data_IF_642577806681
#
_entry.id   IF_642577806681
#
_cell.length_a   1.000
_cell.length_b   1.000
_cell.length_c   1.000
_cell.angle_alpha   90.00
_cell.angle_beta   90.00
_cell.angle_gamma   90.00
#
_symmetry.space_group_name_H-M   'P 1'
#
loop_
_entity.id
_entity.type
_entity.pdbx_description
1 polymer ?
#
# COMPACT_ATOMS: atom_id res chain seq x y z
N UNK A 1 -27.68 5.64 4.89
CA UNK A 1 -27.87 5.16 3.50
C UNK A 1 -26.74 5.02 2.93
N UNK A 2 -26.24 3.84 2.60
CA UNK A 2 -25.82 2.84 2.00
C UNK A 2 -26.06 3.28 0.28
N UNK A 3 -25.32 4.17 -0.23
CA UNK A 3 -25.67 4.38 -1.38
C UNK A 3 -24.97 3.76 -2.78
N UNK A 4 -23.74 2.74 -2.09
CA UNK A 4 -22.82 2.10 -2.66
C UNK A 4 -23.31 0.38 -2.55
N UNK A 5 -23.38 0.01 -3.36
CA UNK A 5 -23.74 -1.41 -4.20
C UNK A 5 -22.37 -1.76 -4.81
N UNK A 6 -22.11 -3.31 -4.45
CA UNK A 6 -20.88 -4.07 -4.38
C UNK A 6 -21.03 -4.49 -6.46
N UNK A 7 -21.98 -4.18 -6.80
CA UNK A 7 -22.21 -3.92 -8.33
C UNK A 7 -21.67 -2.56 -8.74
N UNK A 8 -21.98 -1.57 -8.02
CA UNK A 8 -21.58 -0.53 -8.53
C UNK A 8 -20.04 -0.15 -8.31
N UNK A 9 -19.33 -0.67 -7.46
CA UNK A 9 -17.98 -0.93 -6.67
C UNK A 9 -17.12 -0.96 -8.03
N UNK A 10 -17.48 -2.94 -8.55
CA UNK A 10 -17.06 -3.52 -9.19
C UNK A 10 -16.85 -3.01 -10.74
N UNK A 11 -18.30 -2.31 -11.25
CA UNK A 11 -18.23 -1.66 -12.37
C UNK A 11 -17.40 -0.36 -12.74
N UNK A 12 -17.28 0.01 -11.19
CA UNK A 12 -16.20 1.41 -11.46
C UNK A 12 -14.99 1.06 -11.28
N UNK A 13 -14.54 0.41 -11.02
CA UNK A 13 -13.34 -0.51 -10.48
C UNK A 13 -13.00 -0.93 -12.19
N UNK A 14 -13.77 -1.73 -12.51
CA UNK A 14 -13.72 -2.61 -13.79
C UNK A 14 -13.39 -1.73 -14.87
N UNK A 15 -14.44 -0.69 -14.85
CA UNK A 15 -14.05 0.38 -15.94
C UNK A 15 -12.86 0.85 -16.04
N UNK A 16 -12.20 1.48 -14.98
CA UNK A 16 -10.84 2.12 -14.56
C UNK A 16 -9.68 1.35 -14.65
N UNK A 17 -9.79 -0.09 -14.86
CA UNK A 17 -8.78 -0.80 -15.55
C UNK A 17 -8.92 -0.89 -16.81
N UNK A 18 -10.31 -1.09 -17.34
CA UNK A 18 -10.03 -1.00 -19.06
C UNK A 18 -9.50 0.26 -19.29
N UNK A 19 -10.01 1.37 -18.91
CA UNK A 19 -9.54 2.54 -19.16
C UNK A 19 -7.80 2.28 -19.64
N UNK A 20 -7.14 1.65 -18.70
CA UNK A 20 -5.67 1.58 -18.74
C UNK A 20 -5.02 0.91 -20.09
N UNK A 21 -6.19 -0.31 -20.15
CA UNK A 21 -5.57 -1.17 -21.01
C UNK A 21 -5.15 -2.05 -21.07
N UNK A 22 -4.59 -1.96 -18.85
CA UNK A 22 -4.06 -3.54 -18.62
C UNK A 22 -4.36 -4.72 -18.55
N UNK A 23 -3.79 -5.93 -18.29
CA UNK A 23 -4.56 -7.04 -18.25
C UNK A 23 -4.67 -7.28 -17.26
N UNK A 24 -5.46 -6.81 -16.00
CA UNK A 24 -5.60 -7.20 -14.93
C UNK A 24 -6.82 -7.42 -14.70
N UNK A 25 -6.71 -8.53 -13.66
CA UNK A 25 -8.24 -8.95 -13.23
C UNK A 25 -8.78 -8.32 -12.34
N UNK A 26 -9.96 -8.43 -11.78
CA UNK A 26 -10.91 -8.18 -10.73
C UNK A 26 -11.42 -8.67 -10.02
N UNK A 27 -11.46 -9.31 -8.83
CA UNK A 27 -11.75 -9.86 -7.67
C UNK A 27 -12.14 -9.21 -6.27
N UNK A 28 -13.92 -9.76 -6.16
CA UNK A 28 -14.01 -9.09 -5.01
C UNK A 28 -13.72 -10.06 -3.68
N UNK A 29 -12.82 -9.66 -2.60
CA UNK A 29 -12.64 -9.84 -1.38
C UNK A 29 -12.71 -9.05 -0.43
N UNK A 30 -12.52 -10.45 1.05
CA UNK A 30 -13.28 -9.63 2.46
C UNK A 30 -12.41 -9.66 3.24
N UNK A 31 -10.71 -9.84 2.55
CA UNK A 31 -10.04 -9.45 3.15
C UNK A 31 -9.34 -8.55 4.24
N UNK A 32 -9.87 -7.23 4.40
CA UNK A 32 -10.27 -6.09 5.55
C UNK A 32 -8.90 -5.13 5.14
N UNK A 33 -8.85 -5.06 3.53
CA UNK A 33 -7.81 -4.17 3.06
C UNK A 33 -8.82 -3.25 2.24
N UNK A 34 -9.18 -2.42 1.87
CA UNK A 34 -9.59 -1.51 0.50
C UNK A 34 -9.20 -2.15 -1.08
N UNK A 35 -8.04 -2.22 -1.36
CA UNK A 35 -8.13 -2.58 -2.54
C UNK A 35 -6.77 -2.99 -1.96
N UNK A 36 -6.09 -4.07 -2.77
CA UNK A 36 -4.50 -4.92 -3.26
C UNK A 36 -4.58 -5.11 -4.35
N UNK A 37 -3.09 -5.11 -4.76
CA UNK A 37 -2.69 -6.10 -6.09
C UNK A 37 -2.01 -7.05 -5.25
N UNK A 38 -2.64 -8.25 -6.00
CA UNK A 38 -1.55 -9.56 -5.93
C UNK A 38 -0.58 -9.53 -7.30
N UNK A 39 0.58 -9.46 -6.57
CA UNK A 39 1.48 -9.56 -8.11
C UNK A 39 1.83 -11.08 -8.35
N UNK A 40 1.80 -12.04 -7.69
CA UNK A 40 1.71 -13.43 -8.37
C UNK A 40 0.68 -14.29 -8.49
N UNK A 41 -0.56 -13.35 -8.83
CA UNK A 41 -1.33 -13.83 -9.36
C UNK A 41 -1.88 -13.12 -10.24
N UNK A 42 -1.56 -11.68 -10.37
CA UNK A 42 -1.68 -10.35 -11.06
C UNK A 42 -3.62 -10.25 -10.93
N UNK A 43 -3.66 -9.82 -10.04
CA UNK A 43 -5.16 -9.71 -9.67
C UNK A 43 -5.13 -8.77 -8.85
N UNK A 44 -6.24 -7.62 -9.06
CA UNK A 44 -6.61 -6.75 -7.80
C UNK A 44 -7.68 -7.19 -7.11
N UNK A 45 -8.12 -6.73 -6.35
CA UNK A 45 -8.59 -7.32 -5.13
C UNK A 45 -8.98 -6.36 -4.32
N UNK A 46 -10.91 -6.02 -3.97
CA UNK A 46 -10.88 -5.15 -2.98
C UNK A 46 -12.04 -5.37 -2.28
N UNK A 47 -12.27 -5.07 -0.94
CA UNK A 47 -13.24 -5.04 0.22
C UNK A 47 -13.95 -4.10 0.15
N UNK A 48 -15.49 -4.37 -0.45
CA UNK A 48 -16.35 -3.15 -0.59
C UNK A 48 -16.80 -2.29 0.47
N UNK A 49 -16.64 -2.80 1.57
CA UNK A 49 -17.24 -2.05 3.01
C UNK A 49 -16.10 -1.41 3.73
N UNK A 50 -14.82 -1.99 3.36
CA UNK A 50 -13.06 -1.36 4.10
C UNK A 50 -13.53 -0.09 2.53
N UNK A 51 -13.07 0.16 1.31
CA UNK A 51 -13.60 0.70 0.33
C UNK A 51 -14.38 2.22 1.11
N UNK A 52 -15.36 2.08 1.07
CA UNK A 52 -16.59 2.96 1.65
C UNK A 52 -16.19 3.61 2.76
N UNK A 53 -15.41 2.86 4.23
CA UNK A 53 -14.77 3.32 5.29
C UNK A 53 -13.68 4.26 4.68
N UNK A 54 -12.84 3.45 3.94
CA UNK A 54 -11.40 4.53 3.78
C UNK A 54 -12.22 5.40 3.22
N UNK A 55 -12.45 5.83 2.54
CA UNK A 55 -13.43 7.14 1.68
C UNK A 55 -13.80 8.14 2.49
N UNK A 56 -14.48 7.33 3.33
CA UNK A 56 -15.43 8.05 4.55
C UNK A 56 -14.18 9.01 5.36
N UNK A 57 -12.44 8.75 5.17
CA UNK A 57 -11.91 9.47 5.95
C UNK A 57 -11.44 10.35 5.50
N UNK A 58 -11.71 10.92 4.19
CA UNK A 58 -11.76 12.10 3.63
C UNK A 58 -12.91 12.54 3.07
N UNK A 59 -13.47 13.22 3.43
CA UNK A 59 -15.44 13.59 3.16
C UNK A 59 -15.24 14.68 2.72
N UNK A 60 -14.37 15.28 1.68
CA UNK A 60 -14.14 16.52 0.90
C UNK A 60 -14.01 16.03 -0.58
N UNK A 61 -13.72 14.29 -0.81
CA UNK A 61 -13.82 14.02 -1.94
C UNK A 61 -14.80 13.28 -2.76
N UNK A 62 -15.12 13.49 -3.99
CA UNK A 62 -15.76 12.37 -4.58
C UNK A 62 -15.53 10.74 -4.19
N UNK A 63 -16.51 9.71 -3.88
CA UNK A 63 -16.44 8.64 -3.54
C UNK A 63 -15.74 8.14 -4.76
N UNK A 64 -16.15 8.26 -6.01
CA UNK A 64 -15.93 7.29 -7.28
C UNK A 64 -14.26 8.40 -7.59
N UNK A 65 -14.04 9.40 -7.12
CA UNK A 65 -12.55 10.21 -7.82
C UNK A 65 -11.62 9.09 -6.40
N UNK A 66 -11.92 9.08 -5.23
CA UNK A 66 -10.90 8.41 -4.38
C UNK A 66 -11.38 6.75 -4.64
N UNK A 67 -12.21 5.84 -5.33
CA UNK A 67 -12.13 4.52 -5.76
C UNK A 67 -11.23 4.35 -6.52
N UNK A 68 -11.23 5.45 -8.18
CA UNK A 68 -10.62 5.82 -9.24
C UNK A 68 -9.25 5.61 -9.02
N UNK A 69 -8.71 6.81 -7.47
CA UNK A 69 -7.67 6.86 -7.67
C UNK A 69 -6.69 5.90 -6.98
N UNK A 70 -7.58 5.29 -6.17
CA UNK A 70 -6.94 3.95 -5.62
C UNK A 70 -6.61 2.62 -6.32
N UNK A 71 -7.99 2.64 -7.31
CA UNK A 71 -7.89 1.59 -8.42
C UNK A 71 -6.26 1.56 -9.43
N UNK A 72 -5.76 2.63 -10.00
CA UNK A 72 -4.84 3.53 -10.59
C UNK A 72 -3.59 3.41 -9.71
N UNK A 73 -3.45 3.58 -8.02
CA UNK A 73 -2.69 2.69 -7.57
C UNK A 73 -2.07 1.73 -7.52
N UNK A 74 -2.79 0.24 -7.57
CA UNK A 74 -2.73 -1.03 -7.26
C UNK A 74 -2.39 -1.21 -8.87
N UNK A 75 -2.91 -0.60 -9.93
CA UNK A 75 -2.26 -0.25 -11.38
C UNK A 75 -0.98 -0.48 -11.55
N UNK A 76 -0.29 0.41 -10.75
CA UNK A 76 0.66 1.39 -10.71
C UNK A 76 1.71 0.00 -10.35
N UNK A 77 1.12 -0.19 -9.11
CA UNK A 77 2.08 -1.68 -8.74
C UNK A 77 2.26 -2.75 -9.75
N UNK A 78 0.90 -2.80 -10.04
CA UNK A 78 1.33 -3.81 -11.84
C UNK A 78 2.25 -3.74 -12.83
N UNK A 79 2.67 -2.09 -13.05
CA UNK A 79 3.58 -1.85 -14.11
C UNK A 79 5.01 -2.17 -13.43
N UNK A 80 5.09 -2.12 -12.17
CA UNK A 80 6.32 -2.42 -11.70
C UNK A 80 6.19 -3.81 -10.80
N UNK A 81 5.42 -4.67 -11.40
CA UNK A 81 5.60 -6.14 -10.96
C UNK A 81 6.79 -6.91 -11.24
N UNK A 82 7.84 -6.55 -12.04
CA UNK A 82 9.34 -7.45 -11.94
C UNK A 82 9.45 -7.16 -10.55
N UNK A 83 9.76 -5.95 -10.59
CA UNK A 83 10.19 -5.10 -8.61
C UNK A 83 10.19 -5.72 -7.87
N UNK A 84 8.80 -6.44 -7.65
CA UNK A 84 8.06 -7.04 -6.54
C UNK A 84 8.71 -8.41 -6.87
N UNK A 85 8.58 -9.05 -7.88
CA UNK A 85 8.90 -10.26 -8.16
C UNK A 85 10.37 -10.24 -7.76
N UNK A 86 11.37 -9.28 -7.81
CA UNK A 86 12.88 -9.52 -7.68
C UNK A 86 13.31 -9.46 -6.39
N UNK A 87 11.75 -8.83 -5.90
CA UNK A 87 12.43 -8.53 -3.83
C UNK A 87 11.79 -9.77 -3.04
N UNK A 88 10.94 -10.85 -3.50
CA UNK A 88 10.12 -11.89 -3.04
C UNK A 88 11.14 -12.81 -1.96
N UNK A 89 12.39 -13.12 -2.76
CA UNK A 89 13.66 -13.82 -1.70
C UNK A 89 13.60 -12.85 -0.29
N UNK A 90 13.40 -11.48 -0.40
CA UNK A 90 13.56 -10.64 0.85
C UNK A 90 12.66 -10.64 1.41
N UNK A 91 11.17 -10.48 1.02
CA UNK A 91 10.63 -10.52 1.81
C UNK A 91 9.50 -11.68 2.59
N UNK A 92 10.50 -12.77 1.92
CA UNK A 92 10.23 -13.91 2.80
C UNK A 92 11.33 -14.04 3.31
N UNK A 93 12.40 -13.75 3.70
CA UNK A 93 12.96 -13.27 4.96
C UNK A 93 12.48 -12.48 6.19
N UNK A 94 11.89 -11.55 5.65
CA UNK A 94 11.13 -11.02 6.76
C UNK A 94 9.71 -11.47 7.25
N UNK A 95 8.87 -12.48 6.49
CA UNK A 95 8.37 -13.56 7.03
C UNK A 95 8.53 -14.43 8.11
N UNK A 96 10.07 -14.79 7.57
CA UNK A 96 10.61 -15.84 8.59
C UNK A 96 11.05 -15.08 9.74
N UNK A 97 11.27 -14.44 9.71
CA UNK A 97 11.71 -13.65 10.94
C UNK A 97 10.56 -13.42 11.83
N UNK A 98 9.54 -13.05 11.23
CA UNK A 98 8.35 -12.74 12.14
C UNK A 98 7.50 -13.63 12.45
N UNK A 99 7.58 -14.85 11.83
CA UNK A 99 7.14 -16.11 12.51
C UNK A 99 8.16 -16.67 13.65
N UNK A 100 9.51 -16.68 13.22
CA UNK A 100 10.07 -17.13 14.32
C UNK A 100 10.16 -16.33 15.55
N UNK A 101 10.00 -14.71 15.51
CA UNK A 101 10.58 -14.01 16.82
C UNK A 101 9.28 -13.08 16.94
N UNK A 102 8.73 -13.00 18.54
CA UNK A 102 7.57 -12.45 19.12
C UNK A 102 7.85 -10.56 18.58
N UNK A 103 6.80 -10.01 18.59
CA UNK A 103 7.04 -8.52 18.08
C UNK A 103 8.09 -7.69 19.40
N UNK A 104 7.56 -8.49 20.56
CA UNK A 104 8.66 -7.98 21.85
C UNK A 104 9.63 -8.76 21.66
N UNK A 105 10.71 -9.38 21.07
CA UNK A 105 11.77 -9.71 21.12
C UNK A 105 12.21 -8.89 20.21
N UNK A 106 11.39 -8.87 18.64
CA UNK A 106 12.14 -7.99 17.47
C UNK A 106 12.16 -6.45 18.11
N UNK A 107 11.10 -5.75 18.65
CA UNK A 107 11.59 -4.43 19.16
C UNK A 107 12.81 -4.25 20.67
N UNK A 108 13.58 -5.49 21.03
CA UNK A 108 14.29 -5.48 21.81
C UNK A 108 15.61 -5.88 21.51
N UNK A 109 15.89 -6.39 20.24
CA UNK A 109 16.58 -6.60 19.41
C UNK A 109 17.40 -6.07 18.17
N UNK A 110 18.52 -5.23 18.51
CA UNK A 110 18.83 -4.01 16.98
C UNK A 110 18.71 -4.93 15.75
N UNK A 111 19.21 -6.26 15.78
CA UNK A 111 19.64 -6.56 13.97
C UNK A 111 17.93 -7.19 13.72
N UNK A 112 17.22 -7.71 14.10
CA UNK A 112 15.87 -7.99 14.37
C UNK A 112 15.11 -6.61 14.02
N UNK A 113 15.06 -5.67 14.86
CA UNK A 113 14.41 -4.30 14.30
C UNK A 113 14.94 -3.56 12.77
N UNK A 114 16.16 -3.96 13.13
CA UNK A 114 17.14 -3.01 11.66
C UNK A 114 16.36 -3.51 10.71
N UNK A 115 16.03 -5.42 10.51
CA UNK A 115 15.19 -5.93 9.32
C UNK A 115 13.98 -5.58 9.21
N UNK A 116 12.95 -4.84 10.38
CA UNK A 116 11.86 -4.17 10.18
C UNK A 116 11.73 -2.97 9.25
N UNK A 117 13.07 -1.87 9.88
CA UNK A 117 13.62 -0.78 9.16
C UNK A 117 13.36 -1.07 8.02
N UNK A 118 14.03 -2.01 7.30
CA UNK A 118 14.25 -2.29 5.95
C UNK A 118 13.25 -2.64 5.09
N UNK A 119 12.49 -4.04 5.57
CA UNK A 119 11.07 -4.15 5.05
C UNK A 119 10.59 -2.89 4.74
N UNK A 120 10.01 -1.42 6.09
CA UNK A 120 9.64 -0.43 5.69
C UNK A 120 10.01 0.03 4.80
N UNK A 121 11.08 0.18 4.81
CA UNK A 121 11.99 1.49 3.36
C UNK A 121 11.76 0.67 2.28
N UNK A 122 11.72 -0.58 1.43
CA UNK A 122 11.70 -1.53 1.01
C UNK A 122 10.13 -1.20 0.10
N UNK A 123 9.03 -0.88 1.46
CA UNK A 123 7.77 -1.06 1.12
C UNK A 123 7.25 0.45 0.97
N UNK A 124 7.73 1.30 1.33
CA UNK A 124 7.57 2.50 0.89
C UNK A 124 8.44 3.09 -0.40
N UNK A 125 9.17 2.43 -0.82
CA UNK A 125 9.67 2.59 -2.15
C UNK A 125 8.72 1.84 -3.42
N UNK A 126 8.06 0.93 -3.33
CA UNK A 126 7.52 0.48 -3.51
C UNK A 126 6.07 1.26 -3.90
N UNK A 127 5.77 1.48 -2.55
CA UNK A 127 4.12 2.76 -2.80
C UNK A 127 4.48 3.73 -3.52
N UNK A 128 6.02 4.70 -3.22
CA UNK A 128 6.04 5.22 -4.19
C UNK A 128 6.08 5.46 -5.42
N UNK A 129 6.99 4.25 -5.52
CA UNK A 129 6.78 3.42 -7.40
C UNK A 129 5.26 3.16 -7.76
N UNK A 130 4.78 2.89 -7.08
CA UNK A 130 2.79 2.80 -7.53
C UNK A 130 2.68 4.11 -7.72
N UNK A 131 2.57 4.92 -6.91
CA UNK A 131 2.08 6.51 -6.81
C UNK A 131 2.44 7.26 -8.35
N UNK A 132 3.85 6.62 -8.86
CA UNK A 132 4.46 7.86 -9.79
C UNK A 132 3.99 7.11 -11.29
N UNK A 133 3.82 5.71 -10.83
CA UNK A 133 2.96 5.01 -12.09
C UNK A 133 1.27 5.63 -12.48
N UNK A 134 0.60 5.27 -11.07
CA UNK A 134 -0.67 5.89 -11.02
C UNK A 134 -0.94 7.57 -11.81
N UNK A 135 -0.08 8.59 -11.09
CA UNK A 135 0.19 9.32 -11.59
C UNK A 135 0.26 9.68 -13.22
N UNK A 136 1.32 8.89 -14.06
CA UNK A 136 1.12 9.21 -15.15
C UNK A 136 -0.40 8.41 -16.10
N UNK A 137 -0.69 7.34 -15.23
CA UNK A 137 -1.38 7.17 -15.64
C UNK A 137 -2.81 7.81 -15.78
N UNK A 138 -3.00 8.51 -14.32
CA UNK A 138 -3.90 9.59 -14.21
C UNK A 138 -3.94 10.96 -15.55
N UNK A 139 -2.74 11.08 -15.80
CA UNK A 139 -2.48 12.22 -16.67
C UNK A 139 -2.65 11.80 -18.14
N UNK A 140 -2.45 10.75 -18.62
CA UNK A 140 -2.63 10.39 -19.85
C UNK A 140 -4.24 9.93 -19.98
N UNK A 141 -4.76 9.13 -18.73
CA UNK A 141 -6.37 9.23 -18.72
C UNK A 141 -7.47 10.38 -18.99
N UNK A 142 -6.88 11.57 -17.73
CA UNK A 142 -7.80 12.52 -17.03
C UNK A 142 -8.37 11.99 -16.38
N UNK A 143 -8.86 11.41 -15.92
CA UNK A 143 -9.70 10.50 -14.54
C UNK A 143 -10.37 11.06 -13.38
N UNK A 144 -8.91 12.23 -12.46
CA UNK A 144 -8.65 12.64 -11.74
C UNK A 144 -8.39 13.87 -11.59
N UNK A 145 -8.71 14.84 -11.32
CA UNK A 145 -7.83 16.29 -10.94
C UNK A 145 -6.48 16.16 -10.10
N UNK A 146 -5.59 16.71 -10.67
CA UNK A 146 -4.39 16.42 -9.89
C UNK A 146 -4.57 16.78 -8.48
N UNK A 147 -5.22 18.28 -8.25
CA UNK A 147 -5.62 18.50 -6.53
C UNK A 147 -6.31 17.55 -5.56
N UNK A 148 -7.12 16.70 -6.44
CA UNK A 148 -7.65 15.69 -5.47
C UNK A 148 -6.92 14.36 -5.53
N UNK A 149 -6.36 13.85 -6.75
CA UNK A 149 -5.25 12.75 -6.64
C UNK A 149 -4.09 13.14 -5.72
N UNK A 150 -3.12 13.83 -5.67
CA UNK A 150 -2.35 14.55 -4.97
C UNK A 150 -2.57 14.17 -3.25
N UNK A 151 -4.41 15.16 -2.63
CA UNK A 151 -4.86 14.40 -1.76
C UNK A 151 -4.75 13.08 -1.09
N UNK A 152 -5.46 12.36 -1.87
CA UNK A 152 -5.55 10.90 -1.97
C UNK A 152 -4.27 10.19 -1.71
N UNK A 153 -2.90 10.31 -2.65
CA UNK A 153 -2.13 9.90 -2.44
C UNK A 153 -1.26 10.61 -1.11
N UNK A 154 -1.15 11.86 -0.68
CA UNK A 154 -0.57 11.65 0.84
C UNK A 154 -1.45 11.75 1.74
N UNK A 155 -2.85 11.37 1.99
CA UNK A 155 -2.86 10.39 2.51
C UNK A 155 -2.79 9.05 2.98
N UNK A 156 -2.86 8.12 2.18
CA UNK A 156 -2.91 6.93 1.88
C UNK A 156 -1.02 6.80 2.37
N UNK A 157 -0.10 7.80 1.44
CA UNK A 157 1.61 7.54 2.04
C UNK A 157 1.53 8.06 3.74
N UNK A 158 0.72 8.66 4.16
CA UNK A 158 0.83 9.19 5.21
C UNK A 158 1.04 7.96 6.34
N UNK A 159 -0.13 7.02 6.31
CA UNK A 159 -0.22 5.36 7.24
C UNK A 159 1.59 4.84 7.32
N UNK A 160 1.97 4.72 6.02
CA UNK A 160 3.75 3.78 5.86
C UNK A 160 4.58 4.91 6.14
N UNK A 161 4.51 6.31 6.03
CA UNK A 161 5.51 7.24 6.65
C UNK A 161 5.59 7.22 8.16
N UNK A 162 3.86 7.20 8.65
CA UNK A 162 4.20 6.92 10.32
C UNK A 162 4.89 6.04 10.71
N UNK A 163 4.02 4.75 10.16
CA UNK A 163 4.58 3.53 11.21
C UNK A 163 6.12 3.48 10.84
N UNK A 164 6.69 3.73 9.82
CA UNK A 164 7.99 3.62 9.48
C UNK A 164 8.81 4.66 10.88
N UNK A 165 8.73 5.48 10.65
CA UNK A 165 8.92 7.02 11.78
C UNK A 165 9.02 6.75 13.39
N UNK A 166 7.91 6.21 13.88
CA UNK A 166 7.58 5.35 15.06
C UNK A 166 8.53 3.99 15.20
N UNK A 167 9.13 3.10 14.46
CA UNK A 167 9.77 2.04 14.44
C UNK A 167 10.95 2.63 14.61
N UNK A 168 11.44 3.27 13.45
CA UNK A 168 12.79 3.64 13.43
C UNK A 168 13.22 4.92 14.58
N UNK A 169 12.57 5.52 15.45
CA UNK A 169 12.56 6.34 16.78
C UNK A 169 12.79 5.26 17.64
N UNK A 170 11.60 4.49 17.42
CA UNK A 170 12.72 3.00 18.84
C UNK A 170 13.91 2.47 18.47
N UNK A 171 14.29 2.23 16.79
CA UNK A 171 15.24 1.23 16.83
C UNK A 171 16.89 2.60 16.92
N UNK A 172 16.72 3.55 17.10
CA UNK A 172 17.58 4.70 16.90
C UNK A 172 17.66 4.45 18.49
N UNK A 173 16.96 4.44 19.31
CA UNK A 173 16.93 4.55 20.99
C UNK A 173 17.87 3.23 21.35
N UNK A 174 17.57 2.23 20.68
CA UNK A 174 17.89 0.70 21.17
C UNK A 174 19.32 1.11 20.47
N UNK A 175 20.02 1.51 19.46
CA UNK A 175 21.26 1.43 18.67
C UNK A 175 21.97 2.25 20.25
N UNK A 176 21.77 3.59 20.77
CA UNK A 176 21.87 4.01 21.36
C UNK A 176 22.39 3.44 22.97
N UNK A 177 21.58 2.88 23.00
CA UNK A 177 21.62 2.16 24.69
C UNK A 177 22.59 0.53 24.36
N UNK A 178 22.59 0.24 23.45
CA UNK A 178 23.71 -1.05 23.05
C UNK A 178 25.13 -0.26 23.08
N UNK A 179 25.27 1.04 22.32
CA UNK A 179 26.56 1.45 21.96
C UNK A 179 27.13 2.35 23.11
N UNK A 180 26.17 2.15 24.56
CA UNK A 180 26.49 2.61 25.68
C UNK A 180 26.40 1.79 26.81
N UNK A 181 26.65 0.69 26.38
CA UNK A 181 26.87 -0.46 27.56
C UNK A 181 28.86 -1.01 27.19
N UNK A 182 29.56 -1.01 28.56
CA UNK A 182 30.81 -1.58 28.20
C UNK A 182 30.76 -2.70 27.99
N UNK A 183 31.42 -3.56 27.32
CA UNK A 183 31.90 -5.05 27.30
C UNK A 183 31.87 -5.64 28.06
#
# INVERSE_FOLDING_TARGET
MNQYTNEFLYKLICSTIQATGLPIMLEEDHTGVNMSYNFITNVVSFDANRLVEAAGELPSILFDHYVKTITLHELGHAIDRPALDASLTRTLDYFDMRDQYSTKEIFKNPDLLGMLIEEHQMNIAFEETAWANAENLNEKLLLIDQNTFEMIKNHSLSTYINNYEEDLAVYKQLLEQTELQPA
#
